data_IF_749422652491
#
_entry.id   IF_749422652491
#
_cell.length_a   1.000
_cell.length_b   1.000
_cell.length_c   1.000
_cell.angle_alpha   90.00
_cell.angle_beta   90.00
_cell.angle_gamma   90.00
#
_symmetry.space_group_name_H-M   'P 1'
#
loop_
_entity.id
_entity.type
_entity.pdbx_description
1 polymer ?
#
# COMPACT_ATOMS: atom_id res chain seq x y z
N UNK A 1 -31.24 -40.31 54.27
CA UNK A 1 -30.81 -38.86 53.55
C UNK A 1 -29.37 -38.45 53.26
N UNK A 2 -28.44 -38.90 52.21
CA UNK A 2 -27.00 -38.26 52.58
C UNK A 2 -26.79 -37.42 51.31
N UNK A 3 -26.25 -36.86 51.79
CA UNK A 3 -26.01 -35.29 51.74
C UNK A 3 -25.11 -35.03 50.39
N UNK A 4 -25.10 -35.17 49.45
CA UNK A 4 -24.23 -34.84 47.39
C UNK A 4 -23.79 -33.28 47.89
N UNK A 5 -22.97 -32.97 48.62
CA UNK A 5 -22.64 -31.40 48.15
C UNK A 5 -21.34 -31.38 48.50
N UNK A 6 -20.53 -31.82 47.71
CA UNK A 6 -18.69 -31.94 47.49
C UNK A 6 -18.08 -32.03 46.60
N UNK A 7 -18.82 -31.45 45.24
CA UNK A 7 -18.17 -32.06 43.71
C UNK A 7 -18.58 -30.90 42.67
N UNK A 8 -18.28 -29.40 43.44
CA UNK A 8 -18.74 -28.16 42.00
C UNK A 8 -17.58 -27.59 42.25
N UNK A 9 -16.07 -27.25 43.29
CA UNK A 9 -15.19 -26.17 43.11
C UNK A 9 -14.14 -26.57 42.49
N UNK A 10 -13.41 -27.79 42.26
CA UNK A 10 -12.43 -28.10 41.28
C UNK A 10 -12.85 -27.81 39.80
N UNK A 11 -13.55 -27.40 39.36
CA UNK A 11 -13.64 -27.49 37.61
C UNK A 11 -14.29 -25.52 37.62
N UNK A 12 -14.00 -24.89 38.49
CA UNK A 12 -14.53 -23.54 37.87
C UNK A 12 -12.72 -22.65 37.98
N UNK A 13 -12.20 -22.92 38.89
CA UNK A 13 -10.71 -22.57 38.16
C UNK A 13 -9.68 -22.60 37.62
N UNK A 14 -9.62 -24.07 36.91
CA UNK A 14 -8.57 -24.32 35.80
C UNK A 14 -9.89 -23.37 34.79
N UNK A 15 -10.83 -23.54 34.69
CA UNK A 15 -11.29 -22.85 33.54
C UNK A 15 -11.09 -21.40 33.73
N UNK A 16 -11.43 -20.35 34.84
CA UNK A 16 -10.93 -18.96 34.81
C UNK A 16 -9.65 -18.41 34.49
N UNK A 17 -8.68 -19.62 34.72
CA UNK A 17 -6.72 -19.41 34.83
C UNK A 17 -7.19 -19.51 32.92
N UNK A 18 -7.41 -20.35 32.17
CA UNK A 18 -7.21 -20.43 31.13
C UNK A 18 -8.10 -19.45 29.93
N UNK A 19 -9.55 -18.80 30.65
CA UNK A 19 -9.77 -17.51 30.21
C UNK A 19 -8.77 -16.22 30.22
N UNK A 20 -8.53 -16.34 31.71
CA UNK A 20 -7.72 -14.99 31.66
C UNK A 20 -6.27 -15.62 30.68
N UNK A 21 -5.63 -16.23 30.81
CA UNK A 21 -4.41 -17.05 29.69
C UNK A 21 -4.91 -16.43 28.44
N UNK A 22 -6.27 -16.53 27.94
CA UNK A 22 -6.36 -16.05 26.81
C UNK A 22 -6.43 -15.01 26.75
N UNK A 23 -7.30 -14.04 27.28
CA UNK A 23 -7.33 -12.77 27.97
C UNK A 23 -6.01 -11.98 27.65
N UNK A 24 -4.61 -12.92 28.39
CA UNK A 24 -3.74 -12.06 28.28
C UNK A 24 -2.91 -11.83 27.13
N UNK A 25 -2.78 -12.64 26.53
CA UNK A 25 -2.62 -13.47 25.10
C UNK A 25 -3.02 -12.54 24.27
N UNK A 26 -4.50 -12.35 23.82
CA UNK A 26 -5.21 -11.40 23.10
C UNK A 26 -4.74 -10.16 23.41
N UNK A 27 -4.37 -9.62 24.80
CA UNK A 27 -3.91 -8.56 25.02
C UNK A 27 -2.69 -7.63 24.62
N UNK A 28 -1.92 -8.74 24.65
CA UNK A 28 -0.57 -8.83 24.95
C UNK A 28 -0.12 -8.54 23.20
N UNK A 29 1.46 -8.13 22.91
CA UNK A 29 1.71 -8.48 21.80
C UNK A 29 1.53 -9.22 20.86
N UNK A 30 1.86 -10.52 21.68
CA UNK A 30 1.13 -12.08 20.92
C UNK A 30 0.17 -12.24 20.29
N UNK A 31 -0.74 -11.17 20.60
CA UNK A 31 -2.26 -11.74 20.25
C UNK A 31 -2.10 -10.87 18.60
N UNK A 32 -1.82 -10.32 18.20
CA UNK A 32 -1.11 -9.66 17.26
C UNK A 32 -0.79 -10.76 16.29
N UNK A 33 0.30 -11.25 16.66
CA UNK A 33 1.22 -12.41 16.50
C UNK A 33 0.50 -13.69 16.21
N UNK A 34 -0.85 -13.91 16.80
CA UNK A 34 -1.45 -15.58 16.49
C UNK A 34 -2.19 -15.17 15.36
N UNK A 35 -2.88 -14.07 15.38
CA UNK A 35 -3.99 -13.14 13.93
C UNK A 35 -3.49 -13.70 13.05
N UNK A 36 -1.92 -13.61 12.48
CA UNK A 36 -1.46 -14.08 11.47
C UNK A 36 -1.16 -15.38 10.91
N UNK A 37 -1.52 -16.43 11.87
CA UNK A 37 -1.24 -17.97 12.16
C UNK A 37 -2.86 -18.50 11.48
N UNK A 38 -3.98 -18.13 11.89
CA UNK A 38 -5.12 -17.45 11.53
C UNK A 38 -5.73 -17.61 10.09
N UNK A 39 -5.08 -16.49 9.80
CA UNK A 39 -5.82 -16.01 8.26
C UNK A 39 -4.71 -16.63 6.97
N UNK A 40 -5.42 -16.50 6.23
CA UNK A 40 -4.46 -17.05 4.89
C UNK A 40 -3.64 -16.61 4.16
N UNK A 41 -2.72 -17.39 3.42
CA UNK A 41 -1.62 -16.80 2.44
C UNK A 41 -2.40 -15.16 2.24
N UNK A 42 -1.24 -14.43 2.53
CA UNK A 42 -1.29 -13.41 3.07
C UNK A 42 -0.29 -12.57 1.88
N UNK A 43 -0.88 -12.22 0.76
CA UNK A 43 0.20 -11.63 -0.50
C UNK A 43 0.26 -10.48 -0.40
N UNK A 44 1.42 -10.31 -0.71
CA UNK A 44 1.59 -8.29 -0.38
C UNK A 44 0.95 -7.25 -1.70
N UNK A 45 0.98 -6.52 -1.52
CA UNK A 45 -0.13 -5.67 -2.04
C UNK A 45 0.29 -5.62 -3.92
N UNK A 46 -0.83 -5.01 -4.43
CA UNK A 46 -0.56 -5.04 -6.24
C UNK A 46 -0.23 -4.00 -7.04
N UNK A 47 0.68 -3.12 -7.36
CA UNK A 47 0.32 -2.23 -8.00
C UNK A 47 0.43 -1.61 -9.46
N UNK A 48 -0.75 -1.80 -10.27
CA UNK A 48 -0.72 -1.39 -11.47
C UNK A 48 -0.62 0.31 -11.30
N UNK A 49 0.03 0.77 -13.10
CA UNK A 49 0.39 1.84 -13.62
C UNK A 49 0.20 1.87 -15.17
N UNK A 50 -0.56 2.54 -15.10
CA UNK A 50 -1.11 3.65 -16.90
C UNK A 50 -1.14 5.04 -17.04
N UNK A 51 -0.93 4.84 -17.91
CA UNK A 51 -0.79 6.86 -18.46
C UNK A 51 -1.51 7.24 -19.90
N UNK A 52 -2.33 8.37 -20.24
CA UNK A 52 -2.83 8.34 -21.28
C UNK A 52 -2.47 9.96 -21.01
N UNK A 53 -2.24 10.24 -22.63
CA UNK A 53 -2.40 9.33 -23.67
C UNK A 53 -0.98 8.85 -23.81
N UNK A 54 -1.02 7.17 -24.54
CA UNK A 54 -0.15 6.47 -25.07
C UNK A 54 0.45 7.27 -26.41
N UNK A 55 1.73 7.83 -26.42
CA UNK A 55 2.12 8.41 -27.31
C UNK A 55 2.58 10.15 -27.09
N UNK A 56 2.95 11.33 -28.10
CA UNK A 56 3.78 12.44 -27.81
C UNK A 56 2.85 13.25 -26.84
N UNK A 57 3.00 13.54 -25.83
CA UNK A 57 1.93 14.91 -25.12
C UNK A 57 2.84 15.38 -24.04
N UNK A 58 2.23 16.59 -24.37
CA UNK A 58 3.14 17.46 -22.91
C UNK A 58 2.96 17.05 -21.58
N UNK A 59 3.57 17.28 -20.89
CA UNK A 59 3.72 17.21 -19.64
C UNK A 59 2.50 17.53 -18.58
N UNK A 60 1.93 19.15 -19.39
CA UNK A 60 1.12 19.36 -18.88
C UNK A 60 -0.70 18.45 -19.10
N UNK A 61 -0.33 17.97 -19.87
CA UNK A 61 -1.45 17.16 -20.48
C UNK A 61 -1.33 15.67 -20.45
N UNK A 62 -0.12 15.24 -19.78
CA UNK A 62 0.20 13.85 -19.25
C UNK A 62 -1.21 13.29 -17.95
N UNK A 63 -1.81 12.40 -17.72
CA UNK A 63 -2.15 11.69 -16.74
C UNK A 63 -1.93 10.58 -16.40
N UNK A 64 -1.70 10.06 -15.02
CA UNK A 64 -1.09 8.88 -15.22
C UNK A 64 -2.71 8.35 -13.97
N UNK A 65 -3.24 7.12 -14.29
CA UNK A 65 -3.52 6.15 -13.41
C UNK A 65 -2.99 4.88 -12.45
N UNK A 66 -3.08 5.35 -11.43
CA UNK A 66 -2.70 3.83 -10.38
C UNK A 66 -3.96 3.35 -10.34
N UNK A 67 -3.54 1.74 -10.00
CA UNK A 67 -4.40 0.98 -9.32
C UNK A 67 -3.81 -0.02 -8.58
N UNK A 68 -4.44 -0.39 -7.02
CA UNK A 68 -3.50 -0.75 -6.34
C UNK A 68 -4.61 -1.78 -5.55
N UNK A 69 -4.39 -3.06 -5.22
CA UNK A 69 -5.26 -4.03 -5.05
C UNK A 69 -4.47 -4.74 -3.74
N UNK A 70 -5.26 -5.44 -2.71
CA UNK A 70 -4.88 -6.09 -1.50
C UNK A 70 -5.79 -6.93 -1.13
N UNK A 71 -5.42 -8.10 -0.92
CA UNK A 71 -6.48 -9.14 -0.40
C UNK A 71 -6.90 -8.98 1.21
N UNK A 72 -6.22 -8.58 1.67
CA UNK A 72 -6.92 -7.53 3.13
C UNK A 72 -7.29 -6.10 3.37
N UNK A 73 -6.64 -5.55 3.19
CA UNK A 73 -6.47 -4.49 3.57
C UNK A 73 -4.96 -3.07 3.27
N UNK A 74 -5.17 -2.43 2.40
CA UNK A 74 -3.92 -1.21 2.20
C UNK A 74 -4.03 0.01 3.39
N UNK A 75 -2.49 -0.37 3.18
CA UNK A 75 -2.53 1.03 4.80
C UNK A 75 -1.92 2.07 3.77
N UNK A 76 -2.90 3.42 3.33
CA UNK A 76 -2.99 4.43 2.39
C UNK A 76 -2.05 5.11 2.65
N UNK A 77 -1.46 5.15 4.42
CA UNK A 77 -0.71 6.57 4.57
C UNK A 77 0.89 6.07 4.26
N UNK A 78 1.45 4.82 4.04
CA UNK A 78 1.93 4.69 2.94
C UNK A 78 2.61 4.88 2.02
N UNK A 79 1.22 5.23 1.01
CA UNK A 79 1.12 5.36 -0.30
C UNK A 79 1.86 6.57 -0.24
N UNK A 80 2.84 6.53 -1.56
CA UNK A 80 3.61 7.86 -2.26
C UNK A 80 3.64 7.20 -3.64
N UNK A 81 3.74 8.88 -4.31
CA UNK A 81 4.09 8.87 -5.89
C UNK A 81 5.59 9.08 -6.02
N UNK A 82 6.43 8.89 -6.08
CA UNK A 82 7.55 10.22 -6.66
C UNK A 82 8.37 10.43 -7.44
N UNK A 83 8.89 11.26 -8.18
CA UNK A 83 10.15 11.22 -9.15
C UNK A 83 11.20 10.72 -8.78
N UNK A 84 11.95 10.16 -8.85
CA UNK A 84 13.04 9.98 -7.98
C UNK A 84 14.47 10.13 -8.43
N UNK A 85 14.72 11.60 -9.62
CA UNK A 85 15.55 12.36 -10.22
C UNK A 85 15.39 13.83 -9.62
N UNK A 86 14.15 14.04 -8.99
CA UNK A 86 14.24 15.65 -8.40
C UNK A 86 13.54 15.30 -6.87
N UNK A 87 13.60 13.86 -6.36
CA UNK A 87 12.79 13.70 -5.49
C UNK A 87 11.15 14.40 -4.59
N UNK A 88 10.98 14.95 -5.98
CA UNK A 88 9.38 15.34 -6.16
C UNK A 88 7.71 14.16 -5.77
N UNK A 89 7.83 14.49 -4.63
CA UNK A 89 6.72 13.56 -4.36
C UNK A 89 5.20 14.13 -4.98
N UNK A 90 4.59 13.45 -5.86
CA UNK A 90 3.29 14.03 -6.90
C UNK A 90 2.20 13.96 -6.19
N UNK A 91 2.21 12.86 -5.55
CA UNK A 91 0.79 12.22 -4.66
C UNK A 91 1.09 11.20 -3.81
N UNK A 92 0.41 11.96 -2.77
CA UNK A 92 0.18 10.69 -1.39
C UNK A 92 -1.23 10.23 -0.96
N UNK A 93 -1.94 9.09 -0.39
CA UNK A 93 -2.91 9.09 -0.18
C UNK A 93 -3.91 10.02 0.54
N UNK A 94 -5.40 9.99 0.39
CA UNK A 94 -5.69 10.56 1.94
C UNK A 94 -6.28 9.59 2.73
N UNK A 95 -5.67 10.06 3.68
CA UNK A 95 -5.61 9.46 5.21
C UNK A 95 -6.62 9.28 6.01
N UNK A 96 -8.13 9.71 5.12
CA UNK A 96 -9.76 8.70 5.59
C UNK A 96 -9.93 7.87 4.73
N UNK A 97 -9.00 7.33 3.61
CA UNK A 97 -9.14 5.94 3.04
C UNK A 97 -9.16 4.51 3.50
N UNK A 98 -10.05 3.73 3.50
CA UNK A 98 -10.00 2.44 4.11
C UNK A 98 -10.43 1.43 2.90
N UNK A 99 -10.18 0.18 1.96
CA UNK A 99 -10.14 -0.24 1.38
C UNK A 99 -9.30 -1.24 0.72
N UNK A 100 -9.66 -1.93 0.14
CA UNK A 100 -8.88 -3.78 -0.36
C UNK A 100 -8.33 -2.80 -1.96
N UNK A 101 -8.61 -2.00 -2.32
CA UNK A 101 -8.88 -1.49 -3.56
C UNK A 101 -9.12 0.22 -4.12
N UNK A 102 -7.72 0.47 -4.77
CA UNK A 102 -7.67 2.30 -4.65
C UNK A 102 -7.77 2.37 -6.42
N UNK A 103 -8.17 3.48 -6.81
CA UNK A 103 -7.87 3.73 -7.88
C UNK A 103 -7.66 5.44 -7.99
N UNK A 104 -6.49 6.25 -8.79
CA UNK A 104 -6.42 7.50 -8.53
C UNK A 104 -5.61 7.63 -10.02
N UNK A 105 -5.63 9.42 -9.96
CA UNK A 105 -5.54 10.19 -11.33
C UNK A 105 -4.52 11.29 -10.61
N UNK A 106 -2.81 10.76 -11.26
CA UNK A 106 -2.46 11.60 -10.91
C UNK A 106 -1.54 12.85 -12.42
N UNK A 107 -1.82 13.71 -12.03
CA UNK A 107 -1.28 14.82 -13.32
C UNK A 107 0.17 15.18 -13.03
N UNK A 108 0.81 14.93 -14.03
CA UNK A 108 1.75 15.39 -14.21
C UNK A 108 2.20 16.91 -14.42
N UNK A 109 1.24 17.87 -14.41
CA UNK A 109 1.17 19.16 -15.05
C UNK A 109 2.42 19.99 -14.60
N UNK A 110 2.43 19.73 -12.66
CA UNK A 110 3.57 20.33 -11.76
C UNK A 110 5.40 20.11 -11.96
N UNK A 111 5.73 19.08 -13.10
CA UNK A 111 6.43 18.81 -13.61
C UNK A 111 7.07 19.36 -14.81
N UNK A 112 6.08 20.29 -15.72
CA UNK A 112 6.25 21.28 -16.45
C UNK A 112 6.99 22.15 -16.30
N UNK A 113 8.34 22.45 -17.47
CA UNK A 113 9.06 23.06 -17.09
C UNK A 113 10.19 23.22 -16.00
N UNK A 114 10.44 21.69 -15.64
CA UNK A 114 11.40 21.34 -14.61
C UNK A 114 12.63 21.30 -15.42
N UNK A 115 14.21 21.68 -15.55
CA UNK A 115 15.21 21.86 -16.08
C UNK A 115 15.79 20.51 -16.46
N UNK A 116 15.97 19.80 -14.94
CA UNK A 116 16.09 18.51 -14.77
C UNK A 116 15.88 17.54 -15.80
N UNK A 117 14.61 17.43 -15.66
CA UNK A 117 13.21 16.35 -16.29
C UNK A 117 13.75 16.61 -17.92
N UNK A 118 13.48 17.74 -18.04
CA UNK A 118 13.48 18.19 -19.45
C UNK A 118 15.58 17.69 -19.86
N UNK A 119 16.34 18.35 -19.11
CA UNK A 119 17.76 18.04 -19.94
C UNK A 119 18.03 16.51 -19.85
N UNK A 120 17.47 15.88 -18.59
CA UNK A 120 17.35 14.03 -18.84
C UNK A 120 16.98 13.78 -20.38
N UNK A 121 15.23 13.99 -20.66
CA UNK A 121 14.31 13.50 -21.67
C UNK A 121 14.19 12.66 -20.85
N UNK A 122 13.99 12.22 -19.51
CA UNK A 122 13.00 11.20 -18.98
C UNK A 122 13.21 11.15 -17.60
N UNK A 123 11.99 10.60 -16.99
CA UNK A 123 11.98 10.29 -15.43
C UNK A 123 11.58 9.43 -14.62
N UNK A 124 11.73 8.73 -13.74
CA UNK A 124 11.19 7.61 -13.08
C UNK A 124 10.57 8.19 -11.74
N UNK A 125 9.72 7.27 -12.04
CA UNK A 125 8.04 7.12 -10.87
C UNK A 125 8.45 6.42 -10.39
N UNK A 126 8.67 5.98 -9.16
CA UNK A 126 8.47 5.08 -7.99
C UNK A 126 7.34 5.34 -7.35
N UNK A 127 6.24 3.70 -6.84
CA UNK A 127 5.12 4.02 -6.63
C UNK A 127 5.53 2.92 -5.53
N UNK A 128 4.83 2.76 -4.14
CA UNK A 128 4.66 2.54 -2.86
C UNK A 128 4.00 2.31 -2.26
N UNK A 129 3.30 1.42 -1.96
CA UNK A 129 2.56 1.22 -1.18
C UNK A 129 2.58 -0.02 0.13
N UNK A 130 2.17 -0.18 1.35
CA UNK A 130 2.49 -1.28 2.00
C UNK A 130 0.76 -1.64 2.62
N UNK A 131 0.43 -2.82 2.93
CA UNK A 131 -0.59 -3.82 3.65
C UNK A 131 -0.94 -2.57 4.92
N UNK A 132 -2.21 -3.18 5.58
CA UNK A 132 -2.01 -3.10 7.35
C UNK A 132 -1.42 -3.66 8.23
N UNK A 133 0.14 -5.09 7.75
CA UNK A 133 0.45 -6.01 8.32
C UNK A 133 2.12 -5.26 7.68
N UNK A 134 2.29 -4.46 6.96
CA UNK A 134 3.58 -3.78 6.96
C UNK A 134 4.63 -4.67 5.75
N UNK A 135 3.75 -5.26 4.73
CA UNK A 135 4.13 -5.22 3.77
C UNK A 135 4.44 -4.73 2.90
N UNK A 136 5.02 -4.19 2.64
CA UNK A 136 5.40 -3.05 1.10
C UNK A 136 5.57 -3.42 -0.02
N UNK A 137 5.13 -3.21 -0.94
CA UNK A 137 4.96 -3.14 -3.04
C UNK A 137 6.07 -2.19 -2.98
N UNK A 138 6.66 -2.08 -3.89
CA UNK A 138 7.08 -0.86 -4.71
C UNK A 138 7.52 -1.18 -5.93
N UNK A 139 7.14 -0.03 -7.33
CA UNK A 139 6.99 -0.78 -8.92
C UNK A 139 7.96 0.60 -9.34
N UNK A 140 9.06 0.23 -9.82
CA UNK A 140 9.32 1.79 -10.77
C UNK A 140 8.64 1.46 -12.34
N UNK A 141 8.53 2.80 -12.81
CA UNK A 141 7.88 3.00 -14.15
C UNK A 141 9.14 4.05 -14.54
N UNK A 142 9.73 3.68 -15.64
CA UNK A 142 10.72 5.03 -16.76
C UNK A 142 9.59 5.43 -17.82
N UNK A 143 9.09 7.23 -17.74
CA UNK A 143 8.72 7.64 -18.79
C UNK A 143 9.53 8.41 -19.33
N UNK A 144 9.83 8.29 -20.55
CA UNK A 144 10.54 9.38 -21.69
C UNK A 144 9.68 10.55 -22.18
N UNK A 145 10.69 11.38 -21.92
CA UNK A 145 10.35 12.91 -22.23
C UNK A 145 11.25 13.23 -23.26
N UNK A 146 10.52 14.25 -24.47
CA UNK A 146 10.98 14.66 -25.37
C UNK A 146 11.07 16.23 -24.96
N UNK A 147 12.34 16.45 -24.85
CA UNK A 147 12.55 18.04 -24.59
C UNK A 147 11.88 19.25 -24.84
N UNK A 148 12.27 18.87 -26.98
CA UNK A 148 11.40 20.09 -27.46
C UNK A 148 10.06 20.45 -27.66
N UNK A 149 9.43 19.40 -27.00
CA UNK A 149 8.01 19.42 -27.40
C UNK A 149 7.46 19.54 -25.73
N UNK A 150 8.16 19.17 -24.70
CA UNK A 150 7.58 18.81 -23.58
C UNK A 150 7.09 18.12 -23.31
N UNK A 151 7.35 16.14 -23.94
CA UNK A 151 6.19 15.80 -24.26
C UNK A 151 6.48 14.06 -24.28
N UNK A 152 5.84 13.21 -23.55
CA UNK A 152 6.25 11.92 -22.90
C UNK A 152 6.37 10.61 -23.63
N UNK A 153 6.90 9.67 -24.23
CA UNK A 153 6.83 8.78 -24.75
C UNK A 153 7.07 7.49 -24.16
N UNK A 154 6.36 6.28 -23.83
CA UNK A 154 7.06 5.04 -23.45
C UNK A 154 7.81 4.57 -23.87
N UNK A 155 8.88 3.62 -23.24
CA UNK A 155 9.25 1.98 -23.80
C UNK A 155 9.30 1.36 -22.56
N UNK A 156 8.22 0.07 -23.11
CA UNK A 156 8.32 -0.92 -21.95
C UNK A 156 9.40 -1.59 -22.31
N UNK A 157 10.35 -1.56 -21.07
CA UNK A 157 10.90 -2.34 -21.63
C UNK A 157 10.39 -4.22 -20.96
N UNK A 158 10.48 -4.83 -21.82
CA UNK A 158 10.48 -6.78 -21.71
C UNK A 158 11.64 -7.18 -20.77
#
# INVERSE_FOLDING_TARGET
MENKSGMRWFFTFPALAIIAIVLILASSKYGKRISYLVRGQDDKPTIDFTWIPLGRVRLTEMVGQVFLEDDYALDFSTFKIEVVEIGKVLRIAREDLVGREYTDRVSFAQLAGNPEINMRGQMTLRISVADDRGQLTEIERVIKINPELGSAEMKVTE
#
